data_IF_976336585343
#
_entry.id   IF_976336585343
#
_cell.length_a   1.000
_cell.length_b   1.000
_cell.length_c   1.000
_cell.angle_alpha   90.00
_cell.angle_beta   90.00
_cell.angle_gamma   90.00
#
_symmetry.space_group_name_H-M   'P 1'
#
loop_
_entity.id
_entity.type
_entity.pdbx_description
1 polymer ?
#
# COMPACT_ATOMS: atom_id res chain seq x y z
N UNK A 1 -24.98 28.43 -13.99
CA UNK A 1 -24.53 27.06 -14.76
C UNK A 1 -23.16 27.06 -14.46
N UNK A 2 -22.18 28.25 -14.34
CA UNK A 2 -20.43 28.03 -14.08
C UNK A 2 -20.64 27.36 -12.54
N UNK A 3 -21.27 27.34 -11.48
CA UNK A 3 -20.92 27.23 -10.46
C UNK A 3 -21.17 25.70 -10.53
N UNK A 4 -22.16 25.01 -10.69
CA UNK A 4 -21.97 23.54 -11.09
C UNK A 4 -21.31 23.11 -11.08
N UNK A 5 -20.76 22.88 -12.44
CA UNK A 5 -19.16 22.24 -13.26
C UNK A 5 -17.78 22.65 -12.35
N UNK A 6 -17.99 23.62 -11.21
CA UNK A 6 -17.03 23.72 -10.61
C UNK A 6 -16.88 22.66 -9.43
N UNK A 7 -18.52 22.36 -9.00
CA UNK A 7 -18.80 22.01 -7.66
C UNK A 7 -18.76 20.24 -8.05
N UNK A 8 -19.25 19.69 -9.41
CA UNK A 8 -18.77 18.48 -9.91
C UNK A 8 -17.20 18.28 -10.06
N UNK A 9 -16.63 18.75 -10.45
CA UNK A 9 -15.33 18.63 -10.80
C UNK A 9 -14.58 18.56 -8.98
N UNK A 10 -14.82 19.35 -8.46
CA UNK A 10 -14.40 19.36 -6.74
C UNK A 10 -14.50 18.07 -6.38
N UNK A 11 -16.18 17.45 -7.01
CA UNK A 11 -16.13 16.74 -6.09
C UNK A 11 -15.74 15.10 -6.87
N UNK A 12 -15.40 15.26 -8.02
CA UNK A 12 -14.96 14.37 -8.98
C UNK A 12 -12.82 14.33 -8.19
N UNK A 13 -12.06 15.11 -7.47
CA UNK A 13 -11.44 15.64 -7.48
C UNK A 13 -10.85 14.95 -5.68
N UNK A 14 -11.84 15.29 -5.12
CA UNK A 14 -12.35 14.57 -3.57
C UNK A 14 -12.00 12.49 -3.50
N UNK A 15 -12.99 12.09 -4.45
CA UNK A 15 -13.09 10.89 -4.58
C UNK A 15 -11.64 10.44 -5.22
N UNK A 16 -11.23 11.26 -5.94
CA UNK A 16 -9.80 10.42 -6.73
C UNK A 16 -8.80 10.34 -5.24
N UNK A 17 -9.01 11.46 -4.66
CA UNK A 17 -8.06 11.20 -3.40
C UNK A 17 -8.50 10.03 -2.48
N UNK A 18 -9.41 9.82 -1.94
CA UNK A 18 -9.46 9.05 -1.56
C UNK A 18 -9.77 7.14 -2.10
N UNK A 19 -9.42 7.06 -3.13
CA UNK A 19 -8.74 6.35 -3.40
C UNK A 19 -7.15 5.83 -3.40
N UNK A 20 -6.57 7.34 -3.44
CA UNK A 20 -5.17 7.01 -3.57
C UNK A 20 -4.91 6.56 -2.04
N UNK A 21 -5.34 7.15 -1.04
CA UNK A 21 -5.23 7.20 0.42
C UNK A 21 -5.18 5.62 1.01
N UNK A 22 -6.10 4.63 0.60
CA UNK A 22 -6.88 3.38 0.79
C UNK A 22 -5.37 2.60 0.88
N UNK A 23 -4.28 2.87 0.04
CA UNK A 23 -2.77 2.12 0.79
C UNK A 23 -1.60 2.67 1.16
N UNK A 24 -2.04 3.82 1.28
CA UNK A 24 -1.24 5.16 1.96
C UNK A 24 -0.14 4.62 2.90
N UNK A 25 -0.87 3.77 3.97
CA UNK A 25 0.01 3.29 4.90
C UNK A 25 0.96 2.04 4.36
N UNK A 26 1.21 1.62 3.28
CA UNK A 26 1.92 0.63 2.86
C UNK A 26 2.72 2.09 2.26
N UNK A 27 4.52 1.69 2.95
CA UNK A 27 5.49 2.87 2.38
C UNK A 27 5.86 2.41 1.23
N UNK A 28 6.22 3.42 0.40
CA UNK A 28 6.56 3.20 -1.05
C UNK A 28 8.25 3.00 -0.74
N UNK A 29 8.79 1.90 -1.46
CA UNK A 29 10.33 1.62 -1.21
C UNK A 29 10.66 1.41 -2.53
N UNK A 30 11.74 1.89 -2.42
CA UNK A 30 13.05 0.82 -3.68
C UNK A 30 14.33 0.55 -2.98
N UNK A 31 14.35 -0.78 -3.39
CA UNK A 31 15.35 -1.54 -3.14
C UNK A 31 16.40 -1.66 -4.05
N UNK A 32 17.97 -1.49 -3.92
CA UNK A 32 18.66 -1.19 -5.04
C UNK A 32 20.02 -2.16 -4.67
N UNK A 33 20.21 -3.24 -5.73
CA UNK A 33 21.36 -3.87 -5.36
C UNK A 33 22.64 -3.12 -5.61
N UNK A 34 23.44 -3.95 -5.52
CA UNK A 34 25.18 -3.75 -5.28
C UNK A 34 25.47 -3.55 -6.76
N UNK A 35 24.95 -4.05 -7.54
CA UNK A 35 24.96 -4.00 -9.29
C UNK A 35 24.35 -2.50 -9.71
N UNK A 36 23.59 -2.05 -9.25
CA UNK A 36 22.43 -1.56 -9.18
C UNK A 36 21.45 -1.59 -9.88
N UNK A 37 20.82 -2.74 -9.84
CA UNK A 37 19.49 -3.00 -10.44
C UNK A 37 18.29 -2.64 -8.76
N UNK A 38 17.07 -1.96 -9.68
CA UNK A 38 16.26 -1.46 -8.16
C UNK A 38 14.86 -2.21 -8.61
N UNK A 39 14.45 -2.62 -7.38
CA UNK A 39 13.29 -3.50 -6.91
C UNK A 39 11.96 -2.34 -6.33
N UNK A 40 11.37 -1.55 -7.07
CA UNK A 40 10.02 -0.94 -6.18
C UNK A 40 9.50 -2.16 -5.10
N UNK A 41 8.79 -1.64 -4.04
CA UNK A 41 8.24 -2.54 -3.41
C UNK A 41 6.97 -1.68 -2.87
N UNK A 42 6.01 -2.05 -1.65
CA UNK A 42 5.01 -1.63 -0.49
C UNK A 42 5.85 -2.59 0.86
N UNK A 43 5.55 -1.41 2.02
CA UNK A 43 6.20 -2.03 3.03
C UNK A 43 4.93 -1.65 4.11
N UNK A 44 4.19 -2.38 4.45
CA UNK A 44 3.11 -2.31 5.91
C UNK A 44 3.94 -2.45 7.08
N UNK A 45 4.28 -1.39 8.31
CA UNK A 45 4.48 -1.85 9.41
C UNK A 45 3.58 -2.14 10.33
N UNK A 46 4.31 -3.18 11.43
CA UNK A 46 2.97 -3.42 12.50
C UNK A 46 3.07 -2.04 13.23
N UNK A 47 1.13 -1.66 13.55
CA UNK A 47 1.31 -0.36 13.86
C UNK A 47 1.44 0.08 15.08
N UNK A 48 1.71 -0.66 16.02
CA UNK A 48 2.21 -0.08 17.62
C UNK A 48 3.77 -0.75 17.44
N UNK A 49 4.47 -0.93 16.50
CA UNK A 49 5.69 -1.25 16.80
C UNK A 49 6.44 -0.49 17.45
N UNK A 50 7.29 -1.88 18.25
CA UNK A 50 8.13 -1.52 19.46
C UNK A 50 9.65 -1.69 19.12
N UNK A 51 10.42 -0.37 19.15
CA UNK A 51 12.18 -0.37 19.24
C UNK A 51 12.21 -2.21 20.46
N UNK A 52 13.27 -2.81 19.46
CA UNK A 52 13.56 -3.88 20.20
C UNK A 52 12.99 -4.83 19.95
N UNK A 53 11.29 -5.13 19.57
CA UNK A 53 10.91 -6.47 19.55
C UNK A 53 10.80 -6.57 17.89
N UNK A 54 10.65 -8.42 17.92
CA UNK A 54 10.68 -8.44 16.68
C UNK A 54 9.00 -9.33 16.06
N UNK A 55 9.22 -9.10 15.03
CA UNK A 55 7.79 -9.22 14.13
C UNK A 55 7.88 -9.78 13.13
N UNK A 56 7.14 -11.03 12.64
CA UNK A 56 7.36 -11.73 11.75
C UNK A 56 6.76 -10.65 10.42
N UNK A 57 7.61 -11.15 9.07
CA UNK A 57 7.14 -10.76 7.97
C UNK A 57 6.65 -11.46 7.13
N UNK A 58 5.65 -11.16 6.34
CA UNK A 58 4.89 -11.81 5.75
C UNK A 58 4.87 -11.32 4.25
N UNK A 59 5.57 -12.07 3.28
CA UNK A 59 5.78 -12.08 1.95
C UNK A 59 4.31 -12.36 1.12
N UNK A 60 4.17 -11.25 0.49
CA UNK A 60 2.71 -10.92 -0.09
C UNK A 60 2.96 -11.03 -1.73
N UNK A 61 2.63 -11.99 -2.15
CA UNK A 61 2.61 -11.91 -3.70
C UNK A 61 1.52 -12.44 -4.44
N UNK A 62 0.98 -11.05 -5.29
CA UNK A 62 0.20 -10.90 -5.92
C UNK A 62 -0.11 -11.81 -7.24
N UNK A 63 -1.10 -11.59 -8.13
CA UNK A 63 -1.88 -13.00 -9.12
C UNK A 63 -0.92 -12.24 -10.42
N UNK A 64 -1.28 -13.07 -11.47
CA UNK A 64 -0.82 -12.59 -12.72
C UNK A 64 -1.46 -11.39 -13.72
N UNK A 65 -2.81 -11.06 -12.73
CA UNK A 65 -3.49 -10.34 -13.16
C UNK A 65 -2.82 -8.88 -13.09
N UNK A 66 -2.08 -8.47 -11.33
CA UNK A 66 -1.94 -7.41 -11.02
C UNK A 66 -0.10 -7.26 -11.63
N UNK A 67 0.14 -7.51 -12.57
CA UNK A 67 1.73 -7.35 -12.79
C UNK A 67 1.70 -5.75 -13.19
N UNK A 68 2.78 -4.94 -13.03
CA UNK A 68 3.07 -4.08 -13.03
C UNK A 68 3.90 -3.01 -12.91
N UNK A 69 4.17 -1.73 -13.06
CA UNK A 69 5.17 -0.56 -12.76
C UNK A 69 4.52 0.35 -11.59
N UNK A 70 3.71 0.25 -11.56
CA UNK A 70 2.90 0.86 -10.42
C UNK A 70 3.53 1.24 -8.98
N UNK A 71 3.63 0.20 -8.87
CA UNK A 71 3.68 -0.11 -7.18
C UNK A 71 2.51 -0.12 -6.67
N UNK A 72 1.65 -0.58 -7.25
CA UNK A 72 0.41 -0.40 -6.42
C UNK A 72 -0.75 -1.31 -6.63
N UNK A 73 -0.40 -2.12 -8.62
CA UNK A 73 -1.26 -2.57 -8.90
C UNK A 73 -0.92 -4.10 -7.68
N UNK A 74 -0.38 -4.84 -7.29
CA UNK A 74 0.00 -5.62 -6.33
C UNK A 74 -0.60 -5.78 -4.84
N UNK A 75 -1.30 -4.35 -4.59
CA UNK A 75 -2.07 -4.44 -3.21
C UNK A 75 -3.47 -4.46 -3.35
N UNK A 76 -3.90 -4.71 -5.13
CA UNK A 76 -4.85 -4.09 -4.99
C UNK A 76 -6.22 -5.94 -4.40
N UNK A 77 -5.89 -6.93 -4.89
CA UNK A 77 -6.05 -8.73 -4.38
C UNK A 77 -6.12 -8.83 -2.70
N UNK A 78 -5.30 -8.14 -2.09
CA UNK A 78 -5.14 -8.92 -0.57
C UNK A 78 -4.39 -7.44 0.33
N UNK A 79 -4.35 -6.64 -0.40
CA UNK A 79 -3.58 -5.57 0.53
C UNK A 79 -4.78 -4.96 1.57
N UNK A 80 -5.89 -5.24 1.49
CA UNK A 80 -6.55 -4.57 2.28
C UNK A 80 -6.98 -5.49 3.84
N UNK A 81 -6.58 -6.87 3.70
CA UNK A 81 -6.95 -8.03 4.73
C UNK A 81 -6.05 -7.06 6.00
N UNK A 82 -4.60 -7.01 5.50
CA UNK A 82 -3.57 -6.72 6.24
C UNK A 82 -3.80 -4.93 7.00
N UNK A 83 -4.74 -4.25 6.22
CA UNK A 83 -4.75 -3.24 7.06
C UNK A 83 -5.77 -2.68 7.84
N UNK A 84 -6.74 -4.20 7.54
CA UNK A 84 -7.99 -4.53 8.84
C UNK A 84 -7.29 -4.36 10.29
N UNK A 85 -7.93 -3.05 10.66
CA UNK A 85 -7.78 -3.10 12.67
C UNK A 85 -7.42 -4.26 13.49
N UNK A 86 -8.82 -5.44 13.47
CA UNK A 86 -8.63 -6.28 14.12
C UNK A 86 -7.12 -7.34 13.72
N UNK A 87 -7.12 -7.50 12.17
CA UNK A 87 -6.04 -8.05 12.06
C UNK A 87 -4.44 -8.02 12.06
N UNK A 88 -4.75 -6.49 12.43
CA UNK A 88 -3.09 -6.03 12.66
C UNK A 88 -2.96 -5.58 14.65
N UNK A 89 -4.05 -5.32 15.01
CA UNK A 89 -4.05 -5.79 16.45
C UNK A 89 -3.78 -7.34 17.05
N UNK A 90 -4.50 -8.10 16.39
CA UNK A 90 -4.23 -9.65 16.72
C UNK A 90 -2.87 -10.67 16.37
N UNK A 91 -2.36 -9.70 14.86
CA UNK A 91 -1.48 -10.45 14.17
C UNK A 91 -0.40 -9.65 13.64
N UNK A 92 0.26 -8.44 14.29
CA UNK A 92 1.54 -7.54 14.30
C UNK A 92 2.31 -8.33 13.35
N UNK A 93 2.70 -7.23 12.17
CA UNK A 93 3.60 -8.08 11.18
C UNK A 93 4.12 -7.02 10.19
N UNK A 94 5.19 -7.19 9.93
CA UNK A 94 5.84 -6.48 8.57
C UNK A 94 5.05 -7.02 7.25
N UNK A 95 4.44 -6.46 6.25
CA UNK A 95 3.90 -7.00 5.11
C UNK A 95 5.04 -6.31 3.88
N UNK A 96 5.78 -7.23 3.38
CA UNK A 96 6.32 -7.14 2.31
C UNK A 96 5.60 -7.47 0.77
N UNK A 97 5.08 -6.66 0.09
CA UNK A 97 4.42 -6.89 -1.45
C UNK A 97 5.29 -6.12 -2.63
N UNK A 98 6.00 -6.90 -3.21
CA UNK A 98 6.82 -6.85 -4.46
C UNK A 98 5.52 -6.11 -5.63
N UNK A 99 6.40 -5.88 -6.39
CA UNK A 99 5.40 -6.11 -7.46
C UNK A 99 5.11 -6.65 -8.64
#
# INVERSE_FOLDING_TARGET
>A
MKNTVCTALMLLMSVCMYAQELYGEYEKKVYVSSQGDSLKYRLLRPEAEKAGKKYPLVLFLHGAGERGDDNQKQLVHGGQMWLNPVNREEYPAFVLAPP
#
